data_IF_825132412836
#
_entry.id   IF_825132412836
#
_cell.length_a   1.000
_cell.length_b   1.000
_cell.length_c   1.000
_cell.angle_alpha   90.00
_cell.angle_beta   90.00
_cell.angle_gamma   90.00
#
_symmetry.space_group_name_H-M   'P 1'
#
loop_
_entity.id
_entity.type
_entity.pdbx_description
1 polymer ?
#
# COMPACT_ATOMS: atom_id res chain seq x y z
N UNK A 1 -8.08 -2.00 28.79
CA UNK A 1 -9.48 -2.50 27.68
C UNK A 1 -9.64 -4.03 28.19
N UNK A 2 -11.01 -4.41 28.03
CA UNK A 2 -11.27 -5.90 28.42
C UNK A 2 -10.86 -6.74 27.68
N UNK A 3 -11.66 -6.06 26.46
CA UNK A 3 -11.84 -6.58 25.43
C UNK A 3 -11.36 -6.20 24.25
N UNK A 4 -10.97 -6.48 22.84
CA UNK A 4 -10.94 -6.10 21.47
C UNK A 4 -11.57 -6.56 20.58
N UNK A 5 -12.28 -5.76 19.57
CA UNK A 5 -13.12 -5.95 19.03
C UNK A 5 -12.21 -5.73 17.51
N UNK A 6 -12.24 -6.41 16.18
CA UNK A 6 -11.33 -6.55 15.48
C UNK A 6 -12.02 -6.99 14.20
N UNK A 7 -11.66 -5.57 13.08
CA UNK A 7 -12.42 -6.02 11.88
C UNK A 7 -11.72 -6.42 10.88
N UNK A 8 -11.74 -7.02 9.63
CA UNK A 8 -11.32 -6.92 8.83
C UNK A 8 -12.28 -6.40 7.22
N UNK A 9 -11.43 -5.68 6.27
CA UNK A 9 -12.10 -4.93 5.44
C UNK A 9 -11.72 -4.90 4.07
N UNK A 10 -11.91 -6.19 3.61
CA UNK A 10 -11.64 -6.21 1.70
C UNK A 10 -11.39 -5.32 0.96
N UNK A 11 -9.84 -5.19 0.34
CA UNK A 11 -9.94 -4.00 -0.49
C UNK A 11 -9.49 -4.93 -1.94
N UNK A 12 -9.67 -5.54 -2.17
CA UNK A 12 -9.83 -6.56 -3.56
C UNK A 12 -11.40 -6.63 -3.73
N UNK A 13 -11.23 -6.25 -5.20
CA UNK A 13 -13.06 -6.91 -5.91
C UNK A 13 -14.34 -5.79 -5.24
N UNK A 14 -15.18 -6.65 -5.46
CA UNK A 14 -16.45 -5.76 -5.85
C UNK A 14 -16.99 -5.25 -3.78
N UNK A 15 -16.03 -5.82 -3.54
CA UNK A 15 -16.45 -6.34 -1.48
C UNK A 15 -15.65 -4.38 -1.26
N UNK A 16 -15.29 -4.15 -1.87
CA UNK A 16 -14.78 -2.88 -1.47
C UNK A 16 -15.62 -1.51 -1.27
N UNK A 17 -16.37 -1.96 -2.34
CA UNK A 17 -17.53 -0.46 -2.21
C UNK A 17 -18.83 -1.05 -1.21
N UNK A 18 -18.53 -1.84 -0.36
CA UNK A 18 -19.50 -2.01 0.60
C UNK A 18 -18.96 -1.27 1.52
N UNK A 19 -18.20 -0.59 1.88
CA UNK A 19 -17.65 0.46 3.07
C UNK A 19 -16.69 1.45 2.78
N UNK A 20 -15.80 1.45 1.56
CA UNK A 20 -14.94 2.74 1.46
C UNK A 20 -16.20 3.32 0.19
N UNK A 21 -16.48 5.05 0.76
CA UNK A 21 -17.29 5.73 -0.07
C UNK A 21 -16.86 5.93 -1.51
N UNK A 22 -15.44 5.72 -1.42
CA UNK A 22 -14.97 6.26 -3.17
C UNK A 22 -14.12 5.35 -3.01
N UNK A 23 -14.49 3.95 -3.90
CA UNK A 23 -13.74 2.61 -3.88
C UNK A 23 -12.36 3.09 -5.56
N UNK A 24 -12.94 4.51 -6.24
CA UNK A 24 -11.88 4.57 -7.17
C UNK A 24 -11.26 6.15 -7.07
N UNK A 25 -11.13 6.47 -5.79
CA UNK A 25 -10.58 7.72 -5.08
C UNK A 25 -9.39 7.73 -6.02
N UNK A 26 -8.40 6.50 -6.36
CA UNK A 26 -7.24 6.59 -6.98
C UNK A 26 -6.89 7.34 -8.23
N UNK A 27 -7.81 6.57 -9.19
CA UNK A 27 -8.11 6.89 -10.55
C UNK A 27 -8.45 7.92 -10.92
N UNK A 28 -9.23 8.52 -9.70
CA UNK A 28 -10.03 9.96 -10.16
C UNK A 28 -8.85 10.85 -9.60
N UNK A 29 -8.31 10.55 -9.32
CA UNK A 29 -6.72 11.59 -8.62
C UNK A 29 -6.14 11.74 -9.70
N UNK A 30 -5.46 10.45 -10.29
CA UNK A 30 -4.66 10.43 -11.61
C UNK A 30 -5.45 10.63 -12.67
N UNK A 31 -6.29 11.10 -12.80
CA UNK A 31 -6.80 10.97 -13.86
C UNK A 31 -6.13 11.75 -15.26
N UNK A 32 -5.83 13.14 -14.89
CA UNK A 32 -4.80 13.51 -15.97
C UNK A 32 -3.07 12.62 -16.14
N UNK A 33 -2.82 11.95 -15.59
CA UNK A 33 -1.70 11.12 -15.94
C UNK A 33 -2.13 9.89 -16.69
N UNK A 34 -3.45 9.39 -16.29
CA UNK A 34 -3.60 7.91 -16.98
C UNK A 34 -4.13 8.04 -18.34
N UNK A 35 -4.38 9.30 -19.15
CA UNK A 35 -5.14 9.28 -20.19
C UNK A 35 -4.13 9.29 -21.27
N UNK A 36 -2.83 8.76 -21.14
CA UNK A 36 -1.54 9.19 -21.78
C UNK A 36 -1.34 7.31 -22.44
N UNK A 37 -0.23 8.06 -23.60
CA UNK A 37 -0.05 7.42 -24.57
C UNK A 37 0.21 5.94 -24.64
N UNK A 38 -0.24 4.70 -25.78
CA UNK A 38 0.37 3.05 -25.35
C UNK A 38 1.52 3.06 -25.80
N UNK A 39 2.78 3.68 -25.19
CA UNK A 39 4.09 3.60 -25.61
C UNK A 39 4.97 3.96 -24.85
N UNK A 40 4.83 4.28 -23.41
CA UNK A 40 5.24 4.83 -22.59
C UNK A 40 5.69 3.74 -21.00
N UNK A 41 6.85 3.42 -20.91
CA UNK A 41 6.79 2.81 -19.49
C UNK A 41 6.34 3.03 -18.24
N UNK A 42 5.65 2.13 -17.59
CA UNK A 42 4.33 1.89 -16.70
C UNK A 42 5.12 1.57 -15.22
N UNK A 43 4.62 2.89 -14.13
CA UNK A 43 4.78 2.20 -12.87
C UNK A 43 3.47 1.53 -12.68
N UNK A 44 3.61 0.44 -11.37
CA UNK A 44 2.67 -0.09 -10.41
C UNK A 44 3.01 0.35 -9.27
N UNK A 45 1.19 1.09 -8.72
CA UNK A 45 0.58 0.94 -7.51
C UNK A 45 0.18 0.03 -6.57
N UNK A 46 0.25 -0.30 -5.49
CA UNK A 46 -0.24 -1.47 -5.13
C UNK A 46 -2.04 -0.91 -4.81
N UNK A 47 -2.40 -2.65 -4.57
CA UNK A 47 -4.34 -2.91 -4.82
C UNK A 47 -4.53 -1.98 -3.67
N UNK A 48 -3.98 -1.39 -2.08
CA UNK A 48 -4.26 -1.07 -0.99
C UNK A 48 -5.00 0.44 -1.06
N UNK A 49 -3.82 0.94 -2.09
CA UNK A 49 -3.72 2.47 -2.59
C UNK A 49 -4.88 2.67 -3.04
N UNK A 50 -5.56 2.01 -3.60
CA UNK A 50 -6.60 2.13 -5.47
C UNK A 50 -7.88 3.06 -5.25
N UNK A 51 -8.57 2.91 -3.75
CA UNK A 51 -9.57 3.69 -3.42
C UNK A 51 -9.35 5.11 -2.15
N UNK A 52 -10.31 4.96 -1.47
CA UNK A 52 -9.97 6.29 -0.43
C UNK A 52 -9.06 5.98 0.23
N UNK A 53 -8.25 6.74 0.96
CA UNK A 53 -7.88 6.42 2.20
C UNK A 53 -8.77 5.88 3.45
N UNK A 54 -8.03 4.29 3.31
CA UNK A 54 -8.20 3.45 4.46
C UNK A 54 -8.28 3.73 5.63
N UNK A 55 -7.55 4.79 6.34
CA UNK A 55 -7.84 5.32 7.65
C UNK A 55 -8.93 6.07 7.61
N UNK A 56 -9.37 6.53 6.58
CA UNK A 56 -10.26 7.48 6.97
C UNK A 56 -11.86 7.13 7.51
N UNK A 57 -11.29 5.74 5.99
CA UNK A 57 -12.97 4.90 5.33
C UNK A 57 -13.51 4.32 6.44
N UNK A 58 -12.21 3.06 6.92
CA UNK A 58 -12.61 2.38 7.96
C UNK A 58 -12.69 2.80 9.35
N UNK A 59 -11.85 3.90 9.29
CA UNK A 59 -12.40 4.79 10.97
C UNK A 59 -13.77 5.29 11.06
N UNK A 60 -14.52 5.68 10.17
CA UNK A 60 -15.61 6.19 9.92
C UNK A 60 -16.83 4.90 10.46
N UNK A 61 -16.52 3.49 9.34
CA UNK A 61 -16.90 2.65 9.84
C UNK A 61 -17.20 2.29 11.33
N UNK A 62 -15.80 2.02 12.03
CA UNK A 62 -15.39 1.76 13.17
C UNK A 62 -16.42 2.57 14.37
N UNK A 63 -16.37 3.88 14.37
CA UNK A 63 -16.93 4.71 14.93
C UNK A 63 -18.43 4.66 14.49
N UNK A 64 -19.20 4.29 13.57
CA UNK A 64 -20.35 3.95 13.89
C UNK A 64 -20.58 2.42 14.64
N UNK A 65 -19.61 1.50 14.42
CA UNK A 65 -19.99 0.23 15.72
C UNK A 65 -19.69 0.73 16.92
N UNK A 66 -19.04 1.31 17.19
CA UNK A 66 -18.47 2.18 18.56
C UNK A 66 -19.71 2.90 18.75
N UNK A 67 -20.74 3.52 18.23
CA UNK A 67 -21.78 4.35 18.52
C UNK A 67 -22.85 3.34 18.68
N UNK A 68 -23.28 2.23 17.98
CA UNK A 68 -24.22 1.44 18.33
C UNK A 68 -24.03 0.19 19.49
N UNK A 69 -23.07 0.26 19.35
CA UNK A 69 -22.79 -0.30 21.08
C UNK A 69 -23.06 0.63 22.30
N UNK A 70 -23.01 1.55 22.09
CA UNK A 70 -23.21 2.48 23.08
C UNK A 70 -24.76 2.61 23.15
N UNK A 71 -25.53 2.86 21.93
CA UNK A 71 -26.94 2.77 22.16
C UNK A 71 -27.41 1.12 22.67
N UNK A 72 -26.67 0.45 22.27
CA UNK A 72 -26.85 -1.00 23.42
C UNK A 72 -27.00 -1.02 24.52
N UNK A 73 -26.05 0.07 25.22
CA UNK A 73 -25.75 0.00 26.87
C UNK A 73 -24.63 -0.55 27.04
N UNK A 74 -23.80 -0.97 25.67
CA UNK A 74 -22.18 -1.32 25.85
C UNK A 74 -21.17 -0.59 25.96
N UNK A 75 -20.46 -0.58 26.65
CA UNK A 75 -19.15 0.14 26.59
C UNK A 75 -18.59 -0.26 25.71
N UNK A 76 -17.70 0.96 25.12
CA UNK A 76 -17.07 0.94 24.20
C UNK A 76 -15.92 2.19 23.81
N UNK A 77 -14.67 1.92 23.52
CA UNK A 77 -13.72 2.68 23.31
C UNK A 77 -14.07 3.72 22.53
N UNK A 78 -13.39 4.85 22.75
CA UNK A 78 -13.59 6.40 22.43
C UNK A 78 -12.71 6.04 20.47
N UNK A 79 -11.75 5.70 20.75
CA UNK A 79 -10.72 5.67 19.86
C UNK A 79 -10.85 4.12 19.10
N UNK A 80 -11.06 3.65 17.61
CA UNK A 80 -10.88 3.68 16.40
C UNK A 80 -9.28 3.32 16.20
N UNK A 81 -8.45 1.98 15.59
CA UNK A 81 -7.23 1.74 15.62
C UNK A 81 -7.31 1.45 14.14
N UNK A 82 -6.46 1.87 13.10
CA UNK A 82 -6.24 1.43 11.53
C UNK A 82 -4.53 2.21 11.42
N UNK A 83 -3.85 1.27 12.19
CA UNK A 83 -2.47 1.40 11.25
C UNK A 83 -1.68 2.85 11.67
N UNK A 84 -2.75 3.83 12.25
CA UNK A 84 -1.66 5.21 12.40
C UNK A 84 -1.49 4.82 13.97
N UNK A 85 -1.35 4.38 14.95
CA UNK A 85 -1.84 4.07 16.34
C UNK A 85 -0.68 2.61 17.11
N UNK A 86 -0.16 2.74 18.14
CA UNK A 86 0.73 1.59 18.39
C UNK A 86 -0.61 0.41 18.94
N UNK A 87 -0.97 -0.21 18.07
CA UNK A 87 -1.60 -1.49 18.42
C UNK A 87 -1.24 -2.79 17.37
N UNK A 88 -1.03 -3.49 17.74
CA UNK A 88 -0.19 -4.93 16.84
C UNK A 88 -1.63 -5.71 16.15
N UNK A 89 -2.60 -4.96 14.99
CA UNK A 89 -3.44 -5.54 14.44
C UNK A 89 -3.41 -6.76 13.98
N UNK A 90 -2.75 -6.62 13.22
CA UNK A 90 -2.38 -8.22 12.63
C UNK A 90 -2.35 -9.65 13.73
N UNK A 91 -1.82 -8.75 14.91
CA UNK A 91 -1.45 -10.22 16.40
C UNK A 91 -2.92 -10.07 16.90
N UNK A 92 -3.60 -9.30 16.83
CA UNK A 92 -5.27 -9.31 17.45
C UNK A 92 -6.14 -10.08 16.55
N UNK A 93 -5.91 -9.77 15.61
CA UNK A 93 -6.64 -10.11 14.16
C UNK A 93 -6.40 -11.95 14.10
N UNK A 94 -5.17 -12.43 14.92
CA UNK A 94 -5.19 -13.72 14.49
C UNK A 94 -5.45 -14.19 15.78
N UNK A 95 -5.57 -13.91 17.34
CA UNK A 95 -5.86 -13.90 18.34
C UNK A 95 -7.82 -14.23 18.30
N UNK A 96 -8.18 -12.91 17.62
CA UNK A 96 -9.13 -12.90 17.14
C UNK A 96 -10.04 -14.08 16.42
N UNK A 97 -9.16 -14.75 15.57
CA UNK A 97 -9.74 -15.76 14.94
C UNK A 97 -10.41 -15.34 13.39
N UNK A 98 -10.11 -14.06 12.89
CA UNK A 98 -9.99 -13.19 11.50
C UNK A 98 -9.33 -14.39 10.52
N UNK A 99 -7.96 -14.67 11.13
CA UNK A 99 -7.14 -14.93 9.81
C UNK A 99 -5.65 -15.95 10.65
N UNK A 100 -4.73 -16.17 10.00
CA UNK A 100 -3.51 -16.41 10.34
C UNK A 100 -2.59 -15.80 10.09
N UNK A 101 -1.57 -15.92 10.76
CA UNK A 101 -0.33 -14.86 10.10
C UNK A 101 0.68 -15.32 8.80
N UNK A 102 0.42 -15.14 7.39
CA UNK A 102 1.31 -15.93 6.77
C UNK A 102 2.68 -15.44 6.79
N UNK A 103 3.16 -16.62 5.60
CA UNK A 103 4.82 -16.35 5.68
C UNK A 103 5.26 -15.19 5.53
N UNK A 104 4.40 -14.49 4.20
CA UNK A 104 5.00 -13.33 3.85
C UNK A 104 4.63 -11.77 4.88
N UNK A 105 4.42 -12.88 6.12
CA UNK A 105 3.91 -11.59 7.53
C UNK A 105 2.38 -10.97 7.28
N UNK A 106 1.94 -11.32 6.27
CA UNK A 106 -0.03 -10.76 6.14
C UNK A 106 -0.65 -11.51 6.96
N UNK A 107 -1.88 -11.31 7.18
CA UNK A 107 -3.00 -11.62 7.78
C UNK A 107 -3.44 -12.39 6.39
N UNK A 108 -3.96 -13.76 6.52
CA UNK A 108 -4.38 -15.00 5.69
C UNK A 108 -6.13 -14.60 6.02
N UNK A 109 -6.49 -14.31 5.54
CA UNK A 109 -8.31 -14.84 6.01
C UNK A 109 -8.62 -16.18 5.08
N UNK A 110 -10.21 -16.71 5.37
CA UNK A 110 -10.71 -18.05 4.53
C UNK A 110 -11.55 -17.23 4.10
N UNK A 111 -12.15 -16.17 3.75
CA UNK A 111 -12.70 -15.40 2.90
C UNK A 111 -12.09 -15.60 1.57
N UNK A 112 -12.60 -15.09 0.38
CA UNK A 112 -12.03 -15.27 -0.85
C UNK A 112 -11.31 -14.12 -0.88
N UNK A 113 -11.51 -12.87 -0.15
CA UNK A 113 -10.69 -12.01 0.02
C UNK A 113 -8.92 -12.31 0.25
N UNK A 114 -8.58 -13.43 0.74
CA UNK A 114 -7.30 -13.70 1.34
C UNK A 114 -6.61 -12.94 2.06
N UNK A 115 -5.49 -12.17 1.78
CA UNK A 115 -4.85 -11.19 2.61
C UNK A 115 -4.90 -10.12 2.32
N UNK A 116 -5.81 -9.68 1.00
CA UNK A 116 -6.45 -8.25 0.51
C UNK A 116 -7.39 -7.54 1.43
N UNK A 117 -7.08 -7.51 2.49
CA UNK A 117 -7.84 -6.70 4.01
C UNK A 117 -7.43 -5.74 4.50
N UNK A 118 -7.80 -4.77 4.98
CA UNK A 118 -7.51 -3.92 6.03
C UNK A 118 -7.68 -4.68 7.43
N UNK A 119 -6.71 -3.93 8.37
CA UNK A 119 -7.38 -4.49 9.77
C UNK A 119 -8.01 -2.99 10.29
N UNK A 120 -8.84 -3.12 11.67
CA UNK A 120 -8.82 -2.01 12.49
C UNK A 120 -9.72 -2.91 13.64
N UNK A 121 -9.36 -1.98 14.82
CA UNK A 121 -9.85 -2.10 16.21
C UNK A 121 -10.15 -1.33 16.87
N UNK A 122 -10.98 -2.17 17.73
CA UNK A 122 -12.11 -0.77 18.86
C UNK A 122 -11.69 -1.97 20.15
N UNK A 123 -10.88 -0.97 21.12
CA UNK A 123 -10.99 -1.65 22.43
C UNK A 123 -11.68 -1.08 23.45
N UNK A 124 -12.24 -1.98 23.91
CA UNK A 124 -13.14 -1.79 25.02
C UNK A 124 -13.54 -2.12 26.04
N UNK A 125 -14.23 -2.11 27.19
CA UNK A 125 -14.67 -1.94 28.47
C UNK A 125 -15.26 -3.29 28.86
N UNK A 126 -16.11 -3.33 27.38
CA UNK A 126 -17.13 -4.23 27.54
C UNK A 126 -16.63 -6.32 27.45
N UNK A 127 -17.53 -6.42 28.44
CA UNK A 127 -17.09 -8.21 28.73
C UNK A 127 -17.95 -8.85 27.54
N UNK A 128 -16.69 -9.22 26.86
CA UNK A 128 -17.29 -9.70 25.40
C UNK A 128 -16.96 -11.34 25.49
N UNK A 129 -17.59 -12.43 24.56
CA UNK A 129 -17.52 -13.73 24.73
C UNK A 129 -15.99 -13.08 23.52
N UNK A 130 -15.26 -14.10 23.54
CA UNK A 130 -13.71 -14.80 23.09
C UNK A 130 -13.93 -15.55 21.97
N UNK A 131 -13.55 -15.04 20.53
CA UNK A 131 -13.24 -15.86 19.41
C UNK A 131 -12.00 -16.74 19.66
N UNK A 132 -12.31 -18.08 19.39
CA UNK A 132 -11.23 -18.93 18.87
C UNK A 132 -10.22 -18.51 17.67
N UNK A 133 -8.86 -18.41 18.02
CA UNK A 133 -7.43 -18.73 16.81
C UNK A 133 -8.13 -19.67 15.38
N UNK A 134 -8.12 -19.50 14.38
CA UNK A 134 -7.76 -20.51 13.39
C UNK A 134 -6.66 -21.03 13.41
N UNK A 135 -6.98 -22.31 13.23
CA UNK A 135 -5.46 -23.64 13.61
C UNK A 135 -5.21 -23.83 11.82
N UNK A 136 -5.12 -23.27 10.93
CA UNK A 136 -4.67 -23.03 9.51
C UNK A 136 -3.07 -22.78 9.58
N UNK A 137 -2.58 -23.10 8.60
CA UNK A 137 -1.16 -22.64 8.61
C UNK A 137 -0.76 -22.56 6.94
N UNK A 138 0.30 -22.12 6.89
CA UNK A 138 0.84 -22.57 5.07
C UNK A 138 1.39 -23.68 4.95
N UNK A 139 1.19 -24.39 5.60
CA UNK A 139 2.16 -25.40 5.68
C UNK A 139 3.57 -26.03 4.71
N UNK A 140 4.04 -26.16 3.25
CA UNK A 140 5.42 -26.22 3.58
C UNK A 140 5.43 -25.62 2.37
N UNK A 141 4.16 -24.63 1.89
CA UNK A 141 4.47 -23.00 0.79
C UNK A 141 5.58 -22.41 1.14
N UNK A 142 6.61 -22.08 0.62
CA UNK A 142 7.75 -21.23 0.12
C UNK A 142 7.00 -19.58 -0.80
N UNK A 143 6.22 -19.95 -1.68
CA UNK A 143 6.04 -18.92 -2.80
C UNK A 143 6.51 -17.51 -2.43
N UNK A 144 5.79 -16.88 -1.47
CA UNK A 144 6.05 -15.89 -1.21
C UNK A 144 7.43 -15.72 -0.35
N UNK A 145 8.10 -16.21 -0.16
CA UNK A 145 9.83 -16.35 0.48
C UNK A 145 10.91 -16.27 -0.88
N UNK A 146 10.13 -17.20 -1.91
CA UNK A 146 11.04 -16.99 -3.36
C UNK A 146 10.26 -16.09 -4.30
N UNK A 147 9.39 -15.49 -4.17
CA UNK A 147 8.91 -14.68 -4.98
C UNK A 147 8.67 -13.43 -4.76
N UNK A 148 10.13 -12.88 -3.08
CA UNK A 148 10.28 -11.95 -2.78
C UNK A 148 11.29 -11.27 -3.82
N UNK A 149 11.07 -10.55 -4.99
CA UNK A 149 12.40 -9.35 -5.86
C UNK A 149 14.00 -9.62 -5.18
N UNK A 150 13.64 -8.79 -3.30
CA UNK A 150 14.59 -8.30 -2.60
C UNK A 150 15.12 -9.18 -1.88
N UNK A 151 14.62 -10.43 -1.50
CA UNK A 151 14.52 -11.23 -0.23
C UNK A 151 14.65 -10.48 0.80
N UNK A 152 13.43 -9.75 0.66
CA UNK A 152 13.33 -9.21 2.09
C UNK A 152 12.20 -9.80 2.95
N UNK A 153 12.02 -10.94 2.78
CA UNK A 153 11.32 -12.22 3.70
C UNK A 153 12.50 -13.49 3.94
N UNK A 154 13.32 -12.67 4.88
CA UNK A 154 14.34 -13.64 5.43
C UNK A 154 14.34 -14.22 5.84
N UNK A 155 12.66 -15.24 6.47
CA UNK A 155 12.31 -16.36 7.05
C UNK A 155 10.78 -15.76 7.37
N UNK A 156 10.46 -17.44 7.40
CA UNK A 156 8.42 -17.48 7.66
C UNK A 156 8.17 -16.32 8.77
N UNK A 157 7.76 -15.42 8.36
CA UNK A 157 6.99 -14.41 9.07
C UNK A 157 7.96 -12.87 9.78
N UNK A 158 9.13 -13.30 8.94
CA UNK A 158 10.15 -12.45 9.14
C UNK A 158 10.95 -11.58 8.13
N UNK A 159 10.74 -10.12 8.39
CA UNK A 159 10.76 -8.91 7.29
C UNK A 159 12.10 -8.10 7.06
N UNK A 160 12.64 -8.52 6.47
CA UNK A 160 14.17 -6.97 6.98
C UNK A 160 13.38 -5.92 6.00
N UNK A 161 12.65 -5.03 6.70
CA UNK A 161 11.71 -3.79 6.00
C UNK A 161 12.55 -3.04 5.02
N UNK A 162 14.12 -2.78 5.35
CA UNK A 162 15.09 -1.83 4.84
C UNK A 162 15.34 -2.21 3.05
N UNK A 163 15.01 -3.72 2.97
CA UNK A 163 14.93 -4.40 1.41
C UNK A 163 13.35 -4.33 0.95
N UNK A 164 12.32 -4.57 2.02
CA UNK A 164 11.12 -4.04 1.36
C UNK A 164 10.74 -2.92 -0.10
N UNK A 165 10.11 -3.31 -0.73
CA UNK A 165 10.11 -2.61 -1.93
C UNK A 165 8.89 -1.52 -1.51
N UNK A 166 7.63 -2.21 -0.83
CA UNK A 166 6.68 -1.21 -0.18
C UNK A 166 7.65 -0.16 0.75
N UNK A 167 8.28 -0.56 1.56
CA UNK A 167 8.91 0.45 2.59
C UNK A 167 9.85 1.22 1.67
N UNK A 168 10.68 1.05 0.56
CA UNK A 168 11.36 2.20 -0.32
C UNK A 168 10.10 2.72 -0.64
N UNK A 169 9.50 2.47 -1.19
CA UNK A 169 8.47 3.77 -1.88
C UNK A 169 7.56 4.67 -0.99
N UNK A 170 7.17 3.77 0.07
CA UNK A 170 6.79 5.21 1.06
C UNK A 170 7.42 5.58 1.94
N UNK A 171 8.59 5.02 2.96
CA UNK A 171 8.57 5.27 4.43
C UNK A 171 10.56 5.67 4.15
N UNK A 172 11.27 5.47 3.12
CA UNK A 172 12.44 5.75 2.82
C UNK A 172 12.89 6.80 3.03
N UNK A 173 13.56 7.50 3.53
CA UNK A 173 13.71 9.04 3.50
C UNK A 173 14.96 9.01 2.18
N UNK A 174 14.96 10.51 1.74
CA UNK A 174 16.05 10.87 0.64
C UNK A 174 16.53 10.29 -0.16
N UNK A 175 17.69 10.14 -0.87
CA UNK A 175 18.07 9.54 -1.98
C UNK A 175 17.96 8.15 -1.88
N UNK A 176 17.79 7.47 -3.17
CA UNK A 176 18.03 5.97 -3.04
C UNK A 176 19.24 5.45 -3.51
N UNK A 177 19.96 4.41 -2.59
CA UNK A 177 21.14 3.82 -3.37
C UNK A 177 21.39 2.81 -4.38
N UNK A 178 21.74 3.15 -5.36
CA UNK A 178 22.01 2.28 -6.43
C UNK A 178 21.21 1.01 -6.30
N UNK A 179 21.41 0.10 -5.41
CA UNK A 179 20.54 -1.40 -4.77
C UNK A 179 19.07 -1.14 -4.83
N UNK A 180 18.68 0.13 -4.04
CA UNK A 180 17.31 0.44 -3.53
C UNK A 180 16.80 0.68 -5.11
N UNK A 181 17.25 1.84 -5.83
CA UNK A 181 16.69 2.24 -6.63
C UNK A 181 16.38 1.06 -7.75
N UNK A 182 17.42 0.10 -7.60
CA UNK A 182 17.05 -0.96 -9.20
C UNK A 182 15.98 -1.79 -8.46
N UNK A 183 16.35 -2.21 -7.30
CA UNK A 183 14.88 -3.45 -6.40
C UNK A 183 13.76 -2.40 -6.55
N UNK A 184 13.31 -1.44 -6.94
CA UNK A 184 12.04 -0.80 -7.11
C UNK A 184 11.33 -1.42 -8.44
N UNK A 185 12.40 -2.18 -9.38
CA UNK A 185 11.53 -2.70 -10.56
C UNK A 185 10.72 -1.04 -11.20
N UNK A 186 9.30 -1.71 -11.33
CA UNK A 186 8.08 -0.46 -11.73
C UNK A 186 7.42 -0.31 -10.72
N UNK A 187 7.45 -0.44 -9.20
CA UNK A 187 7.23 -0.28 -8.32
C UNK A 187 7.38 0.95 -8.08
N UNK A 188 5.91 2.00 -7.83
CA UNK A 188 5.89 3.24 -7.45
C UNK A 188 5.13 3.73 -6.27
N UNK A 189 4.33 2.88 -5.63
CA UNK A 189 3.81 3.15 -4.50
C UNK A 189 3.44 1.61 -3.69
N UNK A 190 4.24 1.42 -2.89
CA UNK A 190 3.37 -0.44 -2.64
C UNK A 190 4.19 -1.28 -3.27
N UNK A 191 4.18 -2.62 -2.36
CA UNK A 191 4.43 -3.62 -3.45
C UNK A 191 3.57 -4.83 -2.84
N UNK A 192 2.97 -5.52 -3.85
CA UNK A 192 2.14 -6.65 -3.98
C UNK A 192 2.33 -8.05 -3.97
N UNK A 193 4.13 -8.18 -4.33
CA UNK A 193 4.42 -9.38 -5.03
C UNK A 193 4.16 -10.62 -4.19
N UNK A 194 4.64 -10.66 -2.93
CA UNK A 194 4.22 -11.51 -1.79
C UNK A 194 3.05 -11.81 -1.60
N UNK A 195 1.91 -10.90 -1.68
CA UNK A 195 0.47 -11.64 -1.79
C UNK A 195 -0.06 -11.97 -3.08
N UNK A 196 0.49 -11.53 -4.35
CA UNK A 196 0.37 -11.90 -5.60
C UNK A 196 0.64 -13.31 -5.77
N UNK A 197 1.69 -13.34 -4.95
CA UNK A 197 2.12 -14.87 -5.75
C UNK A 197 1.60 -16.13 -4.38
N UNK A 198 0.81 -15.76 -3.51
CA UNK A 198 0.04 -16.47 -2.33
C UNK A 198 -1.42 -16.90 -2.77
N UNK A 199 -0.86 -18.80 -2.16
CA UNK A 199 -2.25 -19.30 -2.93
C UNK A 199 -3.71 -18.89 -2.60
N UNK A 200 -3.63 -18.39 -1.08
CA UNK A 200 -4.91 -17.95 -0.82
C UNK A 200 -5.31 -16.86 -1.62
N UNK A 201 -5.11 -16.29 -1.93
CA UNK A 201 -5.30 -14.99 -2.86
C UNK A 201 -5.63 -15.83 -4.27
N UNK A 202 -5.87 -16.86 -4.96
CA UNK A 202 -6.16 -17.20 -6.05
C UNK A 202 -7.32 -17.01 -6.40
N UNK A 203 -8.23 -16.94 -5.61
CA UNK A 203 -9.53 -16.81 -5.66
C UNK A 203 -10.26 -15.39 -5.58
N UNK A 204 -9.24 -14.26 -5.42
CA UNK A 204 -9.43 -13.27 -4.94
C UNK A 204 -9.57 -12.49 -6.06
N UNK A 205 -9.86 -11.46 -6.35
CA UNK A 205 -10.18 -10.17 -7.90
C UNK A 205 -9.06 -10.23 -8.03
N UNK A 206 -9.05 -10.19 -9.64
CA UNK A 206 -7.70 -10.20 -10.41
C UNK A 206 -7.39 -8.30 -11.35
N UNK A 207 -7.94 -7.33 -10.47
CA UNK A 207 -8.01 -6.08 -10.57
C UNK A 207 -6.51 -6.10 -10.50
N UNK A 208 -5.57 -6.21 -10.08
CA UNK A 208 -4.37 -5.88 -9.87
C UNK A 208 -3.51 -4.46 -9.41
N UNK A 209 -2.37 -4.24 -9.40
CA UNK A 209 -1.89 -3.28 -8.97
C UNK A 209 -2.31 -1.75 -10.49
N UNK A 210 -2.37 -0.79 -9.55
CA UNK A 210 -2.85 0.39 -10.74
C UNK A 210 -1.39 0.65 -11.88
N UNK A 211 -1.99 0.75 -12.90
CA UNK A 211 -0.54 1.00 -14.45
C UNK A 211 -1.12 2.47 -14.26
N UNK A 212 0.31 3.24 -13.95
CA UNK A 212 0.43 4.42 -13.95
C UNK A 212 1.67 4.67 -15.48
N UNK A 213 1.45 5.59 -16.19
CA UNK A 213 2.36 5.90 -17.57
C UNK A 213 3.14 6.53 -16.78
N UNK A 214 4.72 6.09 -16.87
CA UNK A 214 5.82 7.26 -15.74
C UNK A 214 5.81 8.54 -16.36
N UNK A 215 6.21 8.78 -18.17
CA UNK A 215 6.77 9.54 -18.36
C UNK A 215 5.30 11.17 -18.02
N UNK A 216 3.80 10.80 -18.51
CA UNK A 216 3.01 11.43 -17.53
C UNK A 216 2.90 12.11 -16.39
N UNK A 217 3.11 10.97 -15.12
CA UNK A 217 3.36 11.27 -14.15
C UNK A 217 4.49 12.04 -13.49
N UNK A 218 5.40 11.67 -14.24
CA UNK A 218 6.72 12.70 -13.96
C UNK A 218 6.82 14.02 -14.65
N UNK A 219 6.15 14.42 -15.83
CA UNK A 219 5.74 15.67 -16.31
C UNK A 219 4.39 16.83 -15.51
N UNK A 220 3.50 15.43 -14.70
CA UNK A 220 2.84 16.53 -13.85
C UNK A 220 3.15 16.80 -12.38
N UNK A 221 4.16 15.67 -11.98
CA UNK A 221 4.43 15.88 -10.65
C UNK A 221 5.41 16.75 -10.72
N UNK A 222 6.22 17.25 -11.13
CA UNK A 222 7.68 17.99 -11.43
C UNK A 222 7.28 19.62 -11.22
N UNK A 223 6.14 20.00 -12.03
CA UNK A 223 5.73 21.30 -11.62
C UNK A 223 4.98 21.77 -10.02
N UNK A 224 4.79 20.59 -9.69
CA UNK A 224 4.04 21.08 -8.30
C UNK A 224 4.95 21.39 -7.02
N UNK A 225 4.24 21.65 -6.09
CA UNK A 225 4.61 21.98 -4.72
C UNK A 225 3.69 21.25 -3.93
N UNK A 226 4.40 20.59 -2.63
CA UNK A 226 3.64 19.71 -1.16
C UNK A 226 2.02 20.01 -1.24
N UNK A 227 2.04 21.76 -1.38
CA UNK A 227 -0.06 22.08 -1.13
C UNK A 227 -0.86 21.70 -2.79
N UNK A 228 -0.15 21.82 -3.71
CA UNK A 228 -0.76 20.55 -4.95
C UNK A 228 -1.31 20.03 -4.62
N UNK A 229 0.14 19.14 -4.50
CA UNK A 229 0.02 17.23 -4.63
C UNK A 229 -0.88 17.04 -3.28
N UNK A 230 -1.28 17.54 -2.21
CA UNK A 230 -1.95 17.38 -1.24
C UNK A 230 -3.48 17.70 -1.64
N UNK A 231 -3.78 18.78 -2.64
CA UNK A 231 -5.33 18.59 -2.84
C UNK A 231 -5.15 17.66 -3.88
N UNK A 232 -4.56 17.49 -5.13
CA UNK A 232 -4.91 16.73 -6.03
C UNK A 232 -5.45 14.88 -5.40
N UNK A 233 -4.00 14.20 -4.43
CA UNK A 233 -4.36 13.16 -4.01
C UNK A 233 -4.81 13.07 -2.57
N UNK A 234 -5.18 14.11 -1.69
CA UNK A 234 -5.39 14.04 -0.10
C UNK A 234 -6.21 13.20 0.32
N UNK A 235 -7.14 13.00 -0.89
CA UNK A 235 -8.21 11.76 -0.20
C UNK A 235 -7.99 10.54 -0.89
N UNK A 236 -6.20 9.68 -0.82
CA UNK A 236 -5.86 8.70 -1.19
C UNK A 236 -4.36 8.29 -0.20
N UNK A 237 -3.79 6.99 -0.28
CA UNK A 237 -2.77 6.52 0.40
C UNK A 237 -1.80 7.51 -0.05
N UNK A 238 -1.47 7.72 -1.11
CA UNK A 238 -0.23 8.53 -2.06
C UNK A 238 0.33 9.91 -0.86
N UNK A 239 -0.88 10.72 -0.53
CA UNK A 239 -0.47 11.29 0.72
C UNK A 239 0.53 10.78 2.13
N UNK A 240 0.89 9.30 1.87
CA UNK A 240 1.95 9.18 2.93
C UNK A 240 3.06 9.23 2.36
N UNK A 241 3.35 9.30 1.10
CA UNK A 241 5.13 9.36 0.56
C UNK A 241 5.43 10.58 -0.38
N UNK A 242 3.94 11.50 -0.22
CA UNK A 242 4.26 12.74 -0.88
C UNK A 242 4.78 12.63 -1.62
N UNK A 243 5.16 13.96 -2.81
CA UNK A 243 5.15 14.58 -3.95
C UNK A 243 6.42 13.66 -4.33
N UNK A 244 7.66 14.22 -3.65
CA UNK A 244 8.64 13.83 -4.04
C UNK A 244 9.33 12.33 -3.96
N UNK A 245 8.97 11.69 -2.64
CA UNK A 245 8.88 10.38 -2.78
C UNK A 245 8.36 9.33 -4.32
N UNK A 246 7.31 10.32 -4.46
CA UNK A 246 6.64 9.87 -5.47
C UNK A 246 7.27 9.93 -6.89
N UNK A 247 7.76 11.23 -6.74
CA UNK A 247 8.36 10.80 -8.56
C UNK A 247 9.52 10.75 -8.45
N UNK A 248 10.89 10.38 -7.15
CA UNK A 248 11.88 9.80 -7.06
C UNK A 248 11.83 8.47 -7.37
N UNK A 249 10.42 7.75 -7.00
CA UNK A 249 10.18 6.32 -7.62
C UNK A 249 9.62 6.17 -8.73
N UNK A 250 8.63 7.01 -9.97
CA UNK A 250 8.75 7.15 -10.65
C UNK A 250 10.01 7.45 -11.50
N UNK A 251 11.36 7.92 -11.47
CA UNK A 251 12.59 8.19 -11.93
C UNK A 251 12.73 6.92 -11.80
N UNK A 252 13.00 6.22 -10.54
CA UNK A 252 13.91 4.77 -10.75
C UNK A 252 13.22 3.88 -11.16
N UNK A 253 11.86 4.16 -12.10
CA UNK A 253 11.17 3.05 -12.36
C UNK A 253 11.71 3.32 -13.89
N UNK A 254 11.60 4.45 -14.46
CA UNK A 254 11.69 4.84 -15.77
C UNK A 254 13.03 4.54 -16.04
N UNK A 255 13.95 5.01 -15.33
CA UNK A 255 15.57 3.92 -14.93
C UNK A 255 15.70 2.15 -15.14
N UNK A 256 14.58 1.94 -14.22
CA UNK A 256 14.42 0.40 -15.11
C UNK A 256 14.08 -0.05 -15.74
N UNK A 257 13.47 0.59 -16.70
CA UNK A 257 12.33 0.37 -18.21
C UNK A 257 13.62 -0.50 -18.97
N UNK A 258 13.19 -0.95 -20.20
CA UNK A 258 14.29 -1.82 -20.88
C UNK A 258 14.56 -0.64 -22.04
N UNK A 259 13.97 0.38 -21.98
CA UNK A 259 14.19 1.56 -23.05
C UNK A 259 13.86 2.93 -22.73
N UNK A 260 14.90 4.04 -22.82
CA UNK A 260 14.01 5.46 -22.47
C UNK A 260 13.95 5.67 -23.36
N UNK A 261 13.00 6.42 -23.39
CA UNK A 261 12.34 7.31 -24.28
C UNK A 261 12.46 8.72 -24.54
N UNK A 262 12.82 9.49 -25.98
CA UNK A 262 13.02 10.84 -25.86
C UNK A 262 12.37 11.77 -24.85
N UNK A 263 11.09 11.61 -24.61
CA UNK A 263 10.46 12.38 -23.54
C UNK A 263 11.39 11.99 -22.49
N UNK A 264 11.34 10.79 -21.82
CA UNK A 264 11.69 10.66 -20.74
C UNK A 264 12.86 10.92 -20.32
N UNK A 265 13.85 11.62 -21.01
CA UNK A 265 15.18 11.64 -21.28
C UNK A 265 14.89 12.95 -21.31
N UNK A 266 14.01 14.30 -21.91
CA UNK A 266 14.00 15.63 -21.42
C UNK A 266 12.98 15.88 -19.97
N UNK A 267 12.37 14.78 -19.15
CA UNK A 267 11.67 14.60 -18.35
C UNK A 267 12.85 14.38 -17.24
N UNK A 268 14.55 13.63 -17.11
CA UNK A 268 15.05 13.59 -16.17
C UNK A 268 16.59 15.21 -16.44
N UNK A 269 16.48 15.72 -17.70
CA UNK A 269 16.35 16.75 -17.56
C UNK A 269 16.31 18.02 -16.47
N UNK A 270 14.86 17.92 -16.86
CA UNK A 270 14.02 18.73 -15.76
C UNK A 270 13.94 18.66 -14.14
N UNK A 271 14.14 17.13 -13.75
CA UNK A 271 14.23 16.83 -12.72
C UNK A 271 15.76 17.17 -11.96
N UNK A 272 16.79 17.06 -12.69
CA UNK A 272 17.86 17.63 -12.14
C UNK A 272 17.61 18.80 -11.24
N UNK A 273 17.08 19.69 -11.89
CA UNK A 273 16.28 21.08 -11.49
C UNK A 273 15.35 21.24 -9.94
N UNK A 274 15.33 19.92 -9.90
CA UNK A 274 13.82 19.59 -8.98
C UNK A 274 14.59 20.49 -7.30
N UNK A 275 13.56 21.54 -6.43
CA UNK A 275 13.85 21.44 -5.17
C UNK A 275 14.94 20.49 -4.08
N UNK A 276 14.12 19.31 -4.29
CA UNK A 276 14.64 17.99 -3.85
C UNK A 276 15.71 17.35 -3.95
N UNK A 277 16.90 17.43 -3.20
CA UNK A 277 18.34 16.47 -3.87
C UNK A 277 18.44 14.95 -3.96
N UNK A 278 17.15 14.21 -3.17
CA UNK A 278 16.56 12.64 -3.75
C UNK A 278 15.78 12.75 -5.13
N UNK A 279 15.22 13.79 -5.44
CA UNK A 279 14.82 13.64 -6.61
C UNK A 279 16.05 14.36 -8.13
N UNK A 280 16.84 14.80 -7.83
CA UNK A 280 18.10 15.46 -8.13
C UNK A 280 18.37 14.60 -8.60
N UNK A 281 19.73 14.14 -7.37
CA UNK A 281 20.00 12.57 -7.15
C UNK A 281 19.94 11.67 -7.50
N UNK A 282 18.40 11.05 -8.00
CA UNK A 282 17.96 10.17 -8.92
C UNK A 282 17.82 10.27 -9.99
N UNK A 283 17.64 11.69 -10.72
CA UNK A 283 17.69 11.99 -11.98
C UNK A 283 18.72 11.32 -12.59
N UNK A 284 19.98 12.36 -11.88
CA UNK A 284 21.33 12.32 -12.51
C UNK A 284 21.79 10.92 -12.58
N UNK A 285 21.63 9.73 -11.73
CA UNK A 285 21.68 8.38 -11.18
C UNK A 285 21.31 7.90 -12.63
N UNK A 286 19.83 8.28 -13.12
CA UNK A 286 19.47 7.68 -14.34
C UNK A 286 20.23 8.43 -15.71
N UNK A 287 20.61 9.30 -15.38
CA UNK A 287 20.83 9.86 -16.88
C UNK A 287 22.34 9.59 -17.36
N UNK A 288 23.13 8.85 -15.96
CA UNK A 288 24.20 8.38 -16.27
C UNK A 288 24.74 6.82 -16.40
N UNK A 289 23.23 6.40 -16.60
CA UNK A 289 23.19 4.98 -17.19
C UNK A 289 23.24 4.71 -18.60
#
# INVERSE_FOLDING_TARGET
>A
ARSVIVVAAPYAGADRALWDPAPDALRRALAPVLAGTPDTPVGRIARYALGSDYHVALRHRLQALAADMRAADLPAGEIAYVDDRPLAERALAERAGVGWIGKNTNLLTHSRAGSWVFLGAILTSADLPTDEPIRTTCGSCTRCLSGCPTGALVAPQTIDARRCISYLTIEHPGALSAWEADALGDWIFGCDVCQEVCPVNADADDSGPLLVPLIPLIEWLLPMGGRAFGRAVGATALTRAGRHRLLRNAIAALGNASSMPPDGLAMLRRAVLDRRPEVREQAERVLRR
#
